data_IF_406550325869
#
_entry.id   IF_406550325869
#
_cell.length_a   1.000
_cell.length_b   1.000
_cell.length_c   1.000
_cell.angle_alpha   90.00
_cell.angle_beta   90.00
_cell.angle_gamma   90.00
#
_symmetry.space_group_name_H-M   'P 1'
#
loop_
_entity.id
_entity.type
_entity.pdbx_description
1 polymer ?
#
# COMPACT_ATOMS: atom_id res chain seq x y z
N UNK A 1 -14.78 27.34 -16.16
CA UNK A 1 -14.48 27.35 -15.00
C UNK A 1 -15.25 26.20 -14.11
N UNK A 2 -14.51 24.84 -14.34
CA UNK A 2 -14.40 23.70 -13.98
C UNK A 2 -13.41 23.05 -13.61
N UNK A 3 -13.58 22.06 -12.41
CA UNK A 3 -12.75 21.38 -11.52
C UNK A 3 -12.38 21.51 -10.33
N UNK A 4 -13.60 21.73 -9.36
CA UNK A 4 -13.31 21.60 -7.97
C UNK A 4 -11.95 19.85 -8.22
N UNK A 5 -10.55 20.25 -7.80
CA UNK A 5 -10.15 18.94 -7.47
C UNK A 5 -10.63 18.23 -6.18
N UNK A 6 -11.19 16.94 -7.01
CA UNK A 6 -11.81 16.17 -6.37
C UNK A 6 -10.31 15.30 -5.66
N UNK A 7 -10.29 16.18 -4.59
CA UNK A 7 -9.01 15.89 -2.97
C UNK A 7 -9.72 14.50 -2.75
N UNK A 8 -9.68 13.57 -3.31
CA UNK A 8 -10.64 12.13 -2.31
C UNK A 8 -9.79 12.38 -0.99
N UNK A 9 -10.84 12.71 0.19
CA UNK A 9 -9.98 13.10 1.65
C UNK A 9 -10.18 11.62 2.03
N UNK A 10 -8.97 11.45 1.75
CA UNK A 10 -8.53 9.65 2.90
C UNK A 10 -8.41 10.85 4.10
N UNK A 11 -8.70 9.92 5.58
CA UNK A 11 -8.80 10.42 6.66
C UNK A 11 -6.95 10.09 6.82
N UNK A 12 -6.67 10.80 7.37
CA UNK A 12 -4.78 10.72 7.72
C UNK A 12 -4.53 9.96 8.65
N UNK A 13 -5.96 9.88 9.56
CA UNK A 13 -5.69 8.12 10.56
C UNK A 13 -5.81 7.00 9.94
N UNK A 14 -5.99 6.76 9.04
CA UNK A 14 -6.34 5.72 8.45
C UNK A 14 -5.19 4.49 8.91
N UNK A 15 -5.13 3.33 9.11
CA UNK A 15 -4.49 2.33 9.54
C UNK A 15 -3.81 1.56 7.98
N UNK A 16 -2.20 2.10 8.34
CA UNK A 16 -1.91 1.00 7.41
C UNK A 16 -0.92 0.17 7.20
N UNK A 17 -0.57 -0.05 8.76
CA UNK A 17 0.31 -1.12 9.52
C UNK A 17 0.21 -1.23 10.90
N UNK A 18 0.47 -2.14 11.29
CA UNK A 18 0.80 -2.45 12.81
C UNK A 18 1.96 -3.39 12.61
N UNK A 19 2.74 -2.93 13.23
CA UNK A 19 3.81 -3.80 13.89
C UNK A 19 3.82 -3.98 15.57
N UNK A 20 3.66 -5.71 15.68
CA UNK A 20 3.73 -5.78 16.85
C UNK A 20 5.07 -5.53 17.74
N UNK A 21 5.43 -5.08 18.89
CA UNK A 21 6.55 -5.01 19.21
C UNK A 21 6.24 -5.74 20.75
N UNK A 22 7.46 -5.30 21.73
CA UNK A 22 7.81 -6.48 22.75
C UNK A 22 6.88 -5.55 23.75
N UNK A 23 6.67 -6.91 24.79
CA UNK A 23 6.26 -6.31 25.73
C UNK A 23 6.61 -5.27 26.81
N UNK A 24 5.58 -4.09 27.51
CA UNK A 24 6.41 -2.94 28.51
C UNK A 24 6.42 -3.93 29.58
N UNK A 25 7.10 -2.77 30.49
CA UNK A 25 7.57 -3.44 31.94
C UNK A 25 6.76 -4.23 32.54
N UNK A 26 4.72 -3.79 32.51
CA UNK A 26 3.79 -4.44 33.00
C UNK A 26 3.18 -5.63 32.19
N UNK A 27 3.79 -5.97 30.91
CA UNK A 27 3.40 -6.94 30.39
C UNK A 27 2.92 -7.14 29.27
N UNK A 28 2.09 -5.74 29.14
CA UNK A 28 0.84 -5.31 27.83
C UNK A 28 1.84 -5.56 26.79
N UNK A 29 0.93 -6.07 25.78
CA UNK A 29 1.41 -5.69 24.08
C UNK A 29 1.62 -4.22 24.11
N UNK A 30 2.60 -4.12 23.59
CA UNK A 30 3.03 -2.73 22.56
C UNK A 30 3.35 -2.82 20.78
N UNK A 31 2.14 -2.48 20.53
CA UNK A 31 2.01 -2.08 18.94
C UNK A 31 2.47 -0.84 18.46
N UNK A 32 3.27 -0.56 17.28
CA UNK A 32 3.78 0.56 16.54
C UNK A 32 2.15 0.45 15.15
N UNK A 33 1.69 1.17 15.07
CA UNK A 33 0.93 1.27 14.15
C UNK A 33 1.61 2.74 13.36
N UNK A 34 0.98 2.02 11.40
CA UNK A 34 1.51 3.86 11.01
C UNK A 34 0.57 4.15 10.35
N UNK A 35 0.57 5.55 10.11
CA UNK A 35 -0.70 6.00 9.74
C UNK A 35 -0.77 6.94 7.95
N UNK A 36 -1.14 6.88 7.46
CA UNK A 36 -1.56 7.51 6.16
C UNK A 36 -0.84 8.74 5.63
N UNK A 37 -0.68 10.17 6.91
CA UNK A 37 0.47 10.66 7.34
C UNK A 37 1.41 10.72 7.23
N UNK A 38 2.01 9.79 7.68
CA UNK A 38 3.46 8.59 7.79
C UNK A 38 3.70 9.30 9.02
N UNK A 39 2.83 9.64 10.24
CA UNK A 39 2.99 9.43 11.72
C UNK A 39 3.05 8.10 12.09
N UNK A 40 3.77 7.39 12.77
CA UNK A 40 3.70 6.22 13.77
C UNK A 40 3.66 6.50 15.15
N UNK A 41 2.47 5.73 15.48
CA UNK A 41 2.14 5.84 16.84
C UNK A 41 2.26 4.22 17.65
N UNK A 42 2.76 4.68 18.95
CA UNK A 42 2.76 3.22 19.81
C UNK A 42 1.54 3.43 20.55
N UNK A 43 0.59 1.76 20.58
CA UNK A 43 -0.56 1.75 21.20
C UNK A 43 -0.53 0.61 22.14
N UNK A 44 -0.94 0.53 23.30
CA UNK A 44 -0.51 -0.29 24.16
C UNK A 44 -2.49 -0.87 24.01
N UNK A 45 -2.24 -2.38 23.79
CA UNK A 45 -3.37 -3.05 23.89
C UNK A 45 -3.09 -4.25 22.62
N UNK A 46 -4.28 -5.55 22.85
CA UNK A 46 -4.44 -6.58 21.30
C UNK A 46 -4.98 -5.81 20.58
N UNK A 47 -3.99 -5.60 19.41
CA UNK A 47 -4.64 -5.06 17.97
C UNK A 47 -4.44 -6.83 17.18
N UNK A 48 -5.68 -7.16 17.03
CA UNK A 48 -5.77 -8.42 16.27
C UNK A 48 -6.07 -7.86 14.92
N UNK A 49 -5.09 -8.94 14.06
CA UNK A 49 -5.15 -8.85 12.11
C UNK A 49 -6.34 -8.80 11.86
N UNK A 50 -6.92 -8.29 11.26
CA UNK A 50 -8.50 -7.73 10.66
C UNK A 50 -8.18 -8.95 9.32
N UNK A 51 -9.45 -10.00 9.43
CA UNK A 51 -9.26 -10.82 8.55
C UNK A 51 -9.42 -9.73 6.97
N UNK A 52 -8.63 -10.82 5.94
CA UNK A 52 -8.81 -10.20 4.71
C UNK A 52 -9.90 -9.49 4.43
N UNK A 53 -11.02 -10.13 4.23
CA UNK A 53 -12.46 -9.72 4.27
C UNK A 53 -13.09 -8.14 4.50
N UNK A 54 -12.39 -8.26 5.86
CA UNK A 54 -12.51 -6.72 6.57
C UNK A 54 -11.54 -5.58 6.00
N UNK A 55 -10.27 -5.83 5.86
CA UNK A 55 -9.12 -5.07 5.49
C UNK A 55 -9.90 -3.50 4.93
N UNK A 56 -8.99 -2.48 5.05
CA UNK A 56 -9.28 -0.93 4.91
C UNK A 56 -9.08 -1.13 3.54
N UNK A 57 -9.95 -0.44 2.70
CA UNK A 57 -9.43 0.15 1.51
C UNK A 57 -9.31 1.57 1.65
N UNK A 58 -7.98 1.88 0.62
CA UNK A 58 -7.48 3.04 0.62
C UNK A 58 -7.66 3.68 -1.09
N UNK A 59 -8.74 4.30 -1.29
CA UNK A 59 -7.99 4.48 -2.92
C UNK A 59 -6.96 5.03 -3.00
N UNK A 60 -6.45 4.83 -4.49
CA UNK A 60 -4.96 5.05 -5.01
C UNK A 60 -5.23 6.23 -5.46
N UNK A 61 -4.16 6.96 -5.94
CA UNK A 61 -4.14 8.36 -6.55
C UNK A 61 -3.90 7.67 -7.79
N UNK A 62 -4.51 8.28 -8.97
CA UNK A 62 -4.73 8.31 -10.28
C UNK A 62 -3.30 8.21 -10.89
N UNK A 63 -2.53 7.16 -11.51
CA UNK A 63 -1.09 7.24 -12.54
C UNK A 63 -0.63 6.15 -11.99
N UNK A 64 -0.67 5.62 -10.72
CA UNK A 64 -0.31 4.31 -10.29
C UNK A 64 -0.85 3.14 -11.52
N UNK A 65 -0.03 2.15 -11.77
CA UNK A 65 -0.11 1.09 -12.43
C UNK A 65 0.65 -0.38 -12.33
N UNK A 66 0.05 -1.42 -12.06
CA UNK A 66 0.20 -2.58 -11.96
C UNK A 66 0.53 -3.25 -13.37
N UNK A 67 1.99 -3.71 -13.57
CA UNK A 67 2.48 -4.39 -14.76
C UNK A 67 2.12 -6.03 -14.94
N UNK A 68 1.27 -6.78 -14.76
CA UNK A 68 1.63 -8.07 -15.40
C UNK A 68 2.89 -8.50 -16.39
N UNK A 69 3.96 -8.98 -15.60
CA UNK A 69 4.86 -9.87 -16.55
C UNK A 69 5.20 -11.07 -16.28
N UNK A 70 6.11 -11.47 -17.01
CA UNK A 70 6.50 -12.64 -17.57
C UNK A 70 7.36 -12.88 -17.36
N UNK A 71 8.66 -13.97 -16.82
CA UNK A 71 10.04 -13.71 -17.06
C UNK A 71 10.00 -15.35 -18.67
N UNK A 72 10.74 -14.09 -19.51
CA UNK A 72 11.32 -15.26 -20.82
C UNK A 72 12.57 -15.33 -20.76
N UNK A 73 13.27 -16.20 -20.96
CA UNK A 73 14.76 -16.38 -20.82
C UNK A 73 15.47 -15.10 -20.25
N UNK A 74 15.22 -14.96 -18.78
CA UNK A 74 15.92 -13.93 -18.11
C UNK A 74 15.50 -12.98 -18.28
N UNK A 75 14.19 -12.70 -19.13
CA UNK A 75 13.77 -11.14 -19.52
C UNK A 75 12.70 -10.85 -18.86
N UNK A 76 11.80 -10.16 -18.02
CA UNK A 76 10.66 -10.03 -18.00
C UNK A 76 9.97 -9.14 -19.27
N UNK A 77 9.09 -9.76 -19.38
CA UNK A 77 8.04 -9.68 -20.84
C UNK A 77 6.64 -8.75 -20.08
N UNK A 78 6.44 -7.78 -20.63
CA UNK A 78 4.98 -7.37 -20.12
C UNK A 78 3.74 -7.66 -20.74
N UNK A 79 3.27 -8.60 -20.28
CA UNK A 79 1.51 -9.36 -20.42
C UNK A 79 0.44 -8.69 -20.57
N UNK A 80 0.61 -7.51 -19.86
CA UNK A 80 -0.98 -6.75 -19.49
C UNK A 80 -0.06 -5.32 -18.56
N UNK A 81 -1.26 -4.90 -18.68
CA UNK A 81 -1.41 -3.48 -17.47
C UNK A 81 -2.90 -2.67 -17.12
N UNK A 82 -2.80 -2.55 -15.99
CA UNK A 82 -4.26 -1.97 -15.24
C UNK A 82 -3.83 -1.05 -14.24
N UNK A 83 -4.72 -0.29 -14.15
CA UNK A 83 -4.54 1.20 -13.35
C UNK A 83 -4.68 0.23 -11.47
N UNK A 84 -4.09 0.41 -11.02
CA UNK A 84 -4.38 0.29 -9.32
C UNK A 84 -5.46 1.82 -9.23
N UNK A 85 -6.40 0.87 -8.39
CA UNK A 85 -7.32 1.55 -8.10
C UNK A 85 -8.08 1.94 -6.47
N UNK A 86 -7.40 0.62 -6.29
CA UNK A 86 -7.08 0.80 -4.55
C UNK A 86 -5.90 -0.12 -3.34
N UNK A 87 -5.65 0.48 -2.71
CA UNK A 87 -4.80 -0.26 -2.01
C UNK A 87 -5.37 -1.23 -0.86
N UNK A 88 -5.01 -2.38 -0.53
CA UNK A 88 -5.95 -3.18 0.84
C UNK A 88 -4.44 -3.20 1.82
N UNK A 89 -5.30 -2.79 3.18
CA UNK A 89 -4.46 -2.16 4.36
C UNK A 89 -4.75 -3.68 5.26
N UNK A 90 -4.80 -4.90 5.39
CA UNK A 90 -5.20 -5.55 6.71
C UNK A 90 -4.15 -5.29 8.08
N UNK A 91 -3.83 -4.29 8.04
CA UNK A 91 -2.78 -4.00 9.00
C UNK A 91 -1.97 -4.82 9.56
N UNK A 92 -1.17 -5.82 9.35
CA UNK A 92 -0.22 -6.55 9.70
C UNK A 92 1.17 -6.70 8.39
N UNK A 93 0.32 -6.86 7.16
CA UNK A 93 1.68 -6.73 6.13
C UNK A 93 1.52 -5.38 5.69
N UNK A 94 2.39 -4.84 4.13
CA UNK A 94 2.09 -3.90 3.42
C UNK A 94 1.11 -4.29 2.55
N UNK A 95 0.79 -2.56 2.56
CA UNK A 95 -0.68 -2.74 1.50
C UNK A 95 -0.58 -3.50 -0.13
N UNK A 96 -1.33 -4.04 -0.38
CA UNK A 96 -1.42 -4.55 -1.60
C UNK A 96 -2.52 -3.86 -2.31
N UNK A 97 -2.04 -3.62 -3.53
CA UNK A 97 -2.55 -3.10 -4.67
C UNK A 97 -3.83 -4.22 -5.18
N UNK A 98 -4.74 -3.30 -5.40
CA UNK A 98 -6.18 -3.68 -6.15
C UNK A 98 -6.28 -3.06 -7.52
N UNK A 99 -6.19 -3.89 -8.47
CA UNK A 99 -7.11 -3.66 -10.20
C UNK A 99 -8.24 -3.89 -10.30
N UNK A 100 -8.67 -3.86 -11.70
CA UNK A 100 -10.17 -3.83 -11.78
C UNK A 100 -10.22 -5.81 -11.71
N UNK A 101 -9.40 -6.61 -12.45
CA UNK A 101 -9.08 -7.92 -12.04
C UNK A 101 -9.33 -8.62 -10.71
N UNK A 102 -8.50 -7.59 -9.77
CA UNK A 102 -8.67 -7.98 -8.48
C UNK A 102 -7.81 -7.73 -7.27
N UNK A 103 -7.28 -8.31 -6.39
CA UNK A 103 -6.40 -8.51 -5.30
C UNK A 103 -5.22 -9.25 -5.98
N UNK A 104 -4.38 -7.97 -6.31
CA UNK A 104 -2.82 -8.25 -6.67
C UNK A 104 -1.98 -9.33 -5.98
N UNK A 105 -2.04 -10.61 -5.26
CA UNK A 105 -1.17 -11.18 -4.50
C UNK A 105 -0.27 -11.82 -5.44
N UNK A 106 0.85 -12.58 -4.37
CA UNK A 106 2.09 -13.26 -4.52
C UNK A 106 1.92 -14.24 -5.74
N UNK A 107 1.22 -14.66 -6.39
CA UNK A 107 0.91 -15.50 -7.67
C UNK A 107 1.22 -14.92 -9.05
N UNK A 108 1.06 -13.63 -8.70
CA UNK A 108 1.07 -13.08 -10.46
C UNK A 108 2.43 -12.22 -9.78
N UNK A 109 3.48 -12.37 -10.78
CA UNK A 109 4.72 -11.86 -10.63
C UNK A 109 4.26 -10.50 -11.23
N UNK A 110 4.50 -9.62 -10.71
CA UNK A 110 4.53 -8.00 -11.42
C UNK A 110 5.01 -6.81 -10.99
N UNK A 111 4.86 -5.86 -11.34
CA UNK A 111 5.83 -4.82 -11.33
C UNK A 111 4.78 -3.63 -10.89
N UNK A 112 5.08 -2.46 -10.03
CA UNK A 112 4.22 -1.38 -9.59
C UNK A 112 5.02 -0.41 -10.36
N UNK A 113 4.38 0.61 -11.31
CA UNK A 113 4.93 1.78 -11.46
C UNK A 113 3.99 2.62 -10.66
N UNK A 114 4.72 3.83 -10.10
CA UNK A 114 4.41 5.65 -10.01
C UNK A 114 3.85 6.53 -11.33
N UNK A 115 2.82 7.18 -10.72
CA UNK A 115 2.67 8.16 -11.61
C UNK A 115 3.52 9.01 -12.68
N UNK A 116 4.91 8.76 -12.24
CA UNK A 116 6.22 9.37 -12.96
C UNK A 116 6.58 8.16 -13.61
N UNK A 117 5.88 6.55 -14.13
CA UNK A 117 6.39 5.58 -15.15
C UNK A 117 7.33 4.98 -14.26
N UNK A 118 8.44 5.24 -12.71
CA UNK A 118 9.47 4.79 -12.41
C UNK A 118 8.28 3.06 -11.72
N UNK A 119 9.61 2.41 -11.60
CA UNK A 119 9.42 0.89 -10.89
C UNK A 119 9.48 1.44 -9.47
N UNK A 120 8.46 0.87 -9.05
CA UNK A 120 8.80 1.29 -7.06
C UNK A 120 8.50 -0.18 -6.69
N UNK A 121 8.69 -1.65 -7.64
CA UNK A 121 8.89 -2.92 -7.14
C UNK A 121 8.66 -3.58 -8.58
N UNK A 122 9.63 -4.87 -7.95
CA UNK A 122 9.58 -6.24 -8.88
C UNK A 122 9.66 -7.51 -7.85
N UNK A 123 8.51 -8.50 -7.76
CA UNK A 123 8.43 -9.29 -7.17
C UNK A 123 7.05 -9.69 -6.08
N UNK A 124 7.44 -10.44 -5.29
CA UNK A 124 6.74 -10.99 -4.24
C UNK A 124 5.99 -9.95 -3.20
N UNK A 125 6.70 -9.63 -2.73
CA UNK A 125 6.61 -8.88 -0.96
C UNK A 125 7.02 -7.22 -2.41
N UNK A 126 5.74 -5.58 -1.00
CA UNK A 126 5.00 -5.16 -2.53
C UNK A 126 5.67 -3.50 -2.00
N UNK A 127 6.18 -3.19 -1.07
CA UNK A 127 7.30 -2.15 -0.83
C UNK A 127 8.16 -2.66 0.47
N UNK A 128 9.33 -2.34 0.10
CA UNK A 128 10.49 -2.16 0.93
C UNK A 128 9.99 -2.16 2.48
N UNK A 129 9.22 -0.99 2.58
CA UNK A 129 8.72 -0.43 3.63
C UNK A 129 6.97 0.33 3.64
N UNK A 130 6.25 0.49 4.83
CA UNK A 130 5.42 0.94 4.82
C UNK A 130 5.58 2.58 5.01
N UNK A 131 6.96 3.09 4.91
CA UNK A 131 7.25 4.65 5.05
C UNK A 131 7.53 4.96 3.31
N UNK A 132 8.17 3.83 2.55
CA UNK A 132 8.49 3.92 0.82
C UNK A 132 7.06 4.11 0.26
N UNK A 133 6.11 3.52 0.84
CA UNK A 133 5.15 3.43 -0.09
C UNK A 133 4.30 4.89 0.34
N UNK A 134 3.94 5.26 1.55
CA UNK A 134 3.84 6.55 2.17
C UNK A 134 4.22 7.81 1.32
N UNK A 135 5.73 7.45 1.05
CA UNK A 135 6.31 8.39 0.52
C UNK A 135 6.18 8.75 -1.24
N UNK A 136 5.99 7.41 -1.86
CA UNK A 136 5.66 7.64 -3.02
C UNK A 136 3.95 7.83 -3.53
N UNK A 137 2.89 7.23 -2.31
CA UNK A 137 1.67 8.26 -1.88
C UNK A 137 1.38 10.00 -2.07
N UNK A 138 2.26 10.16 -1.41
CA UNK A 138 2.73 11.86 -0.70
C UNK A 138 3.71 12.64 -1.85
N UNK A 139 4.16 12.22 -2.27
CA UNK A 139 5.16 13.22 -3.75
C UNK A 139 4.73 13.65 -4.75
N UNK A 140 3.29 12.23 -5.14
CA UNK A 140 2.54 13.06 -6.56
C UNK A 140 1.46 14.03 -5.61
N UNK A 141 0.53 13.86 -4.13
CA UNK A 141 0.16 14.88 -3.52
C UNK A 141 0.82 17.10 -4.08
N UNK A 142 1.88 16.86 -4.22
CA UNK A 142 2.53 17.78 -4.50
C UNK A 142 2.67 18.70 -5.52
N UNK A 143 2.86 17.81 -6.69
CA UNK A 143 3.39 17.79 -7.89
C UNK A 143 1.58 18.22 -8.74
N UNK A 144 0.34 18.77 -7.80
CA UNK A 144 -0.81 19.08 -8.40
C UNK A 144 -1.45 20.32 -7.84
#
# INVERSE_FOLDING_TARGET
>A
MFGKNLDTFINPRHVVRVRRANKNEHGAEQSTVHLMDGTAETVTGDIFEVADEFAQLIPAFPGFEYIYAAEDNGVLVELGREPIIAWRCNGTDEPTPITASGIERSLNPGVILDPKGNVIRQGIQTFDSVENWLNAMNDDRKSV
#
